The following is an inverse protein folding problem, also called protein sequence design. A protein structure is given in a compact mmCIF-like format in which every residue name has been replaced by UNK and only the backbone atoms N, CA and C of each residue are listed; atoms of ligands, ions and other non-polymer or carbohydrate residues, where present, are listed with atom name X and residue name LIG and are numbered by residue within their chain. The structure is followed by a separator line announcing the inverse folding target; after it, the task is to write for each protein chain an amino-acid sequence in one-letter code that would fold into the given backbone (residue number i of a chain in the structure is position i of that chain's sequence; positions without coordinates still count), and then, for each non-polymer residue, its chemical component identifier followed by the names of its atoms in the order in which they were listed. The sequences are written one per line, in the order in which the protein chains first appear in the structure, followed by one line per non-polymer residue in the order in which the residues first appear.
data_IF_728940180099
#
_entry.id   IF_728940180099
#
_cell.length_a   1.000
_cell.length_b   1.000
_cell.length_c   1.000
_cell.angle_alpha   90.00
_cell.angle_beta   90.00
_cell.angle_gamma   90.00
#
_symmetry.space_group_name_H-M   'P 1'
#
loop_
_entity.id
_entity.type
_entity.pdbx_description
1 polymer ?
#
# COMPACT_ATOMS: atom_id res chain seq x y z
N UNK A 1 -2.79 17.59 22.54
CA UNK A 1 -1.71 18.03 23.47
C UNK A 1 -1.82 16.76 24.38
N UNK A 2 -1.21 15.20 24.64
CA UNK A 2 -1.35 14.62 25.15
C UNK A 2 -0.65 14.57 26.55
N UNK A 3 -1.09 14.60 27.44
CA UNK A 3 -0.27 15.12 28.77
C UNK A 3 -0.55 13.67 29.21
N UNK A 4 0.32 12.75 29.03
CA UNK A 4 0.88 11.87 29.78
C UNK A 4 1.62 11.66 30.99
N UNK A 5 0.96 11.46 32.16
CA UNK A 5 1.77 11.79 33.61
C UNK A 5 3.09 11.01 33.54
N UNK A 6 4.06 10.56 33.82
CA UNK A 6 4.90 9.96 34.05
C UNK A 6 4.76 8.86 34.80
N UNK A 7 4.02 8.41 35.42
CA UNK A 7 3.14 6.66 35.42
C UNK A 7 2.65 5.86 34.34
N UNK A 8 2.17 6.91 33.40
CA UNK A 8 1.10 6.44 32.90
C UNK A 8 1.75 5.95 31.46
N UNK A 9 3.40 6.66 31.05
CA UNK A 9 4.25 6.09 30.16
C UNK A 9 5.11 5.23 30.33
N UNK A 10 5.41 3.97 29.51
CA UNK A 10 6.33 2.81 29.82
C UNK A 10 7.32 2.72 28.48
N UNK A 11 8.73 3.91 28.52
CA UNK A 11 9.49 4.07 27.64
C UNK A 11 10.40 2.21 27.65
N UNK A 12 10.30 1.78 26.53
CA UNK A 12 10.76 0.15 26.39
C UNK A 12 12.07 0.51 25.18
N UNK A 13 13.39 0.60 25.52
CA UNK A 13 14.36 0.79 24.90
C UNK A 13 14.41 -0.64 23.66
N UNK A 14 14.57 -0.39 22.17
CA UNK A 14 14.88 -1.44 21.69
C UNK A 14 15.92 -2.47 22.24
N UNK A 15 16.93 -2.32 23.05
CA UNK A 15 18.37 -3.53 23.42
C UNK A 15 17.15 -4.24 24.59
N UNK A 16 16.23 -3.57 25.37
CA UNK A 16 15.53 -4.16 26.07
C UNK A 16 14.35 -5.21 25.45
N UNK A 17 13.64 -4.69 24.50
CA UNK A 17 13.10 -5.94 23.03
C UNK A 17 13.93 -6.83 22.96
N UNK A 18 15.43 -6.96 22.21
CA UNK A 18 16.24 -7.61 21.71
C UNK A 18 16.35 -7.84 23.01
N UNK A 19 17.28 -8.39 24.22
CA UNK A 19 17.60 -9.37 25.28
C UNK A 19 16.46 -9.53 25.44
N UNK A 20 15.48 -9.91 25.35
CA UNK A 20 13.89 -10.88 25.47
C UNK A 20 13.78 -11.54 24.12
N UNK A 21 14.40 -11.30 23.16
CA UNK A 21 14.42 -11.85 21.81
C UNK A 21 15.27 -13.07 21.44
N UNK A 22 14.50 -14.20 21.91
CA UNK A 22 15.38 -15.58 22.20
C UNK A 22 15.22 -16.30 20.47
N UNK A 23 16.37 -16.72 20.17
CA UNK A 23 16.44 -17.57 19.08
C UNK A 23 15.55 -18.91 18.82
N UNK A 24 14.31 -18.58 19.85
CA UNK A 24 13.60 -19.47 20.05
C UNK A 24 12.33 -19.50 18.78
N UNK A 25 11.82 -20.06 18.17
CA UNK A 25 10.92 -19.72 17.19
C UNK A 25 9.30 -19.74 18.15
N UNK A 26 8.88 -18.91 18.25
CA UNK A 26 7.14 -18.38 18.97
C UNK A 26 7.58 -17.68 20.18
N UNK A 27 8.88 -17.34 20.77
CA UNK A 27 9.07 -16.90 21.94
C UNK A 27 8.97 -15.74 21.71
N UNK A 28 9.66 -15.37 20.83
CA UNK A 28 9.52 -13.52 20.68
C UNK A 28 8.09 -12.79 20.23
N UNK A 29 7.28 -13.72 20.03
CA UNK A 29 6.05 -13.10 20.24
C UNK A 29 5.33 -13.18 21.30
N UNK A 30 5.60 -14.11 22.22
CA UNK A 30 5.23 -14.90 23.66
C UNK A 30 5.31 -13.24 24.35
N UNK A 31 6.87 -13.04 24.40
CA UNK A 31 7.65 -12.07 24.83
C UNK A 31 6.96 -10.51 24.58
N UNK A 32 7.02 -10.24 23.26
CA UNK A 32 5.87 -9.45 22.54
C UNK A 32 4.90 -9.31 23.41
N UNK A 33 4.31 -9.95 22.95
CA UNK A 33 2.71 -10.01 24.23
C UNK A 33 2.59 -9.73 25.36
N UNK A 34 3.77 -10.28 25.74
CA UNK A 34 3.83 -9.83 27.49
C UNK A 34 4.06 -8.47 27.56
N UNK A 35 5.27 -7.86 26.68
CA UNK A 35 5.36 -6.57 27.13
C UNK A 35 4.26 -5.67 26.49
N UNK A 36 3.41 -5.92 25.45
CA UNK A 36 1.74 -5.62 25.46
C UNK A 36 1.10 -5.32 26.39
N UNK A 37 0.71 -6.47 26.74
CA UNK A 37 0.16 -6.57 27.90
C UNK A 37 0.30 -6.28 29.54
N UNK A 38 1.58 -5.92 29.31
CA UNK A 38 2.14 -4.91 30.28
C UNK A 38 1.95 -3.41 29.90
N UNK A 39 2.03 -2.75 29.08
CA UNK A 39 1.90 -1.53 28.72
C UNK A 39 0.45 -1.04 28.35
N UNK A 40 -0.69 -2.11 28.72
CA UNK A 40 -2.12 -2.01 28.96
C UNK A 40 -2.53 -0.42 29.64
N UNK A 41 -2.82 0.57 29.03
CA UNK A 41 -3.38 1.74 29.94
C UNK A 41 -1.99 2.78 29.80
N UNK A 42 -0.65 2.61 29.39
CA UNK A 42 0.25 3.25 28.98
C UNK A 42 0.96 3.39 27.71
N UNK A 43 0.84 4.30 27.29
CA UNK A 43 2.35 5.01 25.98
C UNK A 43 3.20 3.88 26.06
N UNK A 44 3.33 2.88 25.29
CA UNK A 44 4.60 2.37 24.68
C UNK A 44 5.39 2.99 24.33
N UNK A 45 6.64 3.21 24.68
CA UNK A 45 7.87 4.05 23.50
C UNK A 45 8.47 2.69 23.01
N UNK A 46 9.21 3.00 21.57
CA UNK A 46 9.74 1.76 21.46
C UNK A 46 10.95 2.86 20.49
N UNK A 47 11.94 3.38 21.08
CA UNK A 47 12.99 3.81 20.39
C UNK A 47 14.05 2.84 19.71
N UNK A 48 15.15 3.68 18.81
CA UNK A 48 15.52 2.84 17.38
C UNK A 48 14.50 1.26 17.04
N UNK A 49 13.37 1.89 16.75
CA UNK A 49 12.47 1.11 16.09
C UNK A 49 12.77 0.41 14.76
N UNK A 50 13.54 1.39 14.18
CA UNK A 50 14.11 0.76 12.70
C UNK A 50 14.92 -0.79 12.58
N UNK A 51 15.83 -0.97 13.87
CA UNK A 51 16.07 -1.70 14.72
C UNK A 51 15.65 -3.31 14.58
N UNK A 52 13.80 -2.94 15.03
CA UNK A 52 13.29 -4.43 14.68
C UNK A 52 13.15 -4.79 13.05
N UNK A 53 13.29 -3.94 12.37
CA UNK A 53 13.41 -4.38 10.64
C UNK A 53 14.61 -4.66 10.30
N UNK A 54 15.26 -5.54 9.88
CA UNK A 54 16.31 -5.22 9.06
C UNK A 54 16.47 -5.22 7.28
N UNK A 55 16.48 -4.22 6.93
CA UNK A 55 16.65 -3.61 5.68
C UNK A 55 18.02 -4.39 5.58
N UNK A 56 18.13 -5.62 4.55
CA UNK A 56 18.62 -6.13 3.63
C UNK A 56 20.29 -6.19 4.29
N UNK A 57 20.61 -7.43 5.26
CA UNK A 57 21.81 -7.34 5.08
C UNK A 57 21.85 -8.68 4.45
N UNK A 58 22.44 -9.14 3.38
CA UNK A 58 22.93 -10.08 2.16
C UNK A 58 24.04 -10.75 2.85
N UNK A 59 23.71 -11.12 4.02
CA UNK A 59 24.80 -12.09 4.70
C UNK A 59 24.15 -13.37 5.04
N UNK A 60 24.38 -14.72 4.93
CA UNK A 60 23.27 -15.56 4.73
C UNK A 60 23.19 -16.14 6.38
N UNK A 61 24.03 -15.31 7.00
CA UNK A 61 23.84 -15.50 8.57
C UNK A 61 22.79 -14.73 9.20
N UNK A 62 22.50 -13.97 8.86
CA UNK A 62 21.14 -12.65 8.84
C UNK A 62 20.15 -13.41 8.75
N UNK A 63 19.59 -13.96 8.18
CA UNK A 63 18.46 -14.58 7.60
C UNK A 63 17.56 -14.95 9.27
N UNK A 64 18.11 -15.95 10.14
CA UNK A 64 17.67 -16.52 11.18
C UNK A 64 17.12 -15.00 12.40
N UNK A 65 17.79 -14.20 12.41
CA UNK A 65 17.36 -12.54 13.09
C UNK A 65 16.08 -12.17 12.39
N UNK A 66 16.38 -11.95 11.29
CA UNK A 66 15.09 -11.24 10.71
C UNK A 66 13.80 -11.89 10.91
N UNK A 67 13.74 -13.28 10.54
CA UNK A 67 12.72 -14.03 10.98
C UNK A 67 12.07 -13.83 12.48
N UNK A 68 12.77 -13.50 13.53
CA UNK A 68 12.45 -13.28 14.78
C UNK A 68 12.00 -11.44 14.85
N UNK A 69 12.22 -10.97 14.04
CA UNK A 69 12.34 -9.32 14.54
C UNK A 69 11.29 -9.14 14.29
N UNK A 70 11.17 -9.84 12.50
CA UNK A 70 9.68 -9.63 11.41
C UNK A 70 8.43 -9.87 12.46
N UNK A 71 8.45 -10.52 13.24
CA UNK A 71 7.26 -11.69 14.13
C UNK A 71 7.62 -10.51 15.32
N UNK A 72 8.33 -9.69 15.67
CA UNK A 72 8.22 -8.64 16.61
C UNK A 72 7.04 -7.82 16.34
N UNK A 73 7.49 -7.12 15.02
CA UNK A 73 6.75 -6.02 14.01
C UNK A 73 5.44 -6.07 13.81
N UNK A 74 4.96 -7.61 12.97
CA UNK A 74 3.84 -8.52 12.54
C UNK A 74 3.18 -8.68 14.38
N UNK A 75 3.53 -9.32 15.56
CA UNK A 75 2.75 -9.33 16.73
C UNK A 75 2.47 -7.70 17.21
N UNK A 76 3.61 -6.74 17.01
CA UNK A 76 2.48 -5.74 17.56
C UNK A 76 1.82 -4.83 16.67
N UNK A 77 2.03 -5.18 14.86
CA UNK A 77 1.07 -4.87 13.99
C UNK A 77 -0.16 -5.46 14.59
N UNK A 78 -0.23 -6.50 14.40
CA UNK A 78 -1.74 -7.24 14.58
C UNK A 78 -2.14 -7.12 16.05
N UNK A 79 -1.86 -6.89 16.90
CA UNK A 79 -2.18 -6.88 18.52
C UNK A 79 -2.86 -5.08 18.70
N UNK A 80 -2.22 -4.47 17.85
CA UNK A 80 -2.19 -3.12 18.19
C UNK A 80 -3.04 -2.30 16.58
N UNK A 81 -4.57 -3.17 17.01
CA UNK A 81 -5.40 -2.69 15.97
C UNK A 81 -6.32 -1.18 16.66
N UNK A 82 -6.68 -0.45 15.47
CA UNK A 82 -7.37 0.74 16.06
C UNK A 82 -8.85 0.30 16.01
N UNK A 83 -9.07 -0.81 16.81
CA UNK A 83 -10.29 -0.67 18.01
C UNK A 83 -10.91 0.47 18.46
N UNK A 84 -12.15 0.40 18.10
CA UNK A 84 -12.60 2.10 19.30
C UNK A 84 -12.70 1.34 20.77
N UNK A 85 -12.12 2.16 21.85
CA UNK A 85 -12.19 1.06 23.07
C UNK A 85 -10.79 0.64 23.46
N UNK A 86 -9.79 0.30 22.56
CA UNK A 86 -8.69 -0.06 22.74
C UNK A 86 -7.57 1.38 23.56
N UNK A 87 -7.09 0.52 24.75
CA UNK A 87 -6.05 1.65 25.46
C UNK A 87 -4.78 1.01 25.36
N UNK A 88 -4.45 0.94 23.85
CA UNK A 88 -3.10 0.62 23.62
C UNK A 88 -2.61 1.54 22.62
N UNK A 89 -1.08 2.28 23.06
CA UNK A 89 -1.00 3.26 22.15
C UNK A 89 0.90 2.98 22.18
N UNK A 90 1.20 2.92 20.83
CA UNK A 90 2.57 2.57 20.08
C UNK A 90 3.39 3.86 19.62
N UNK A 91 4.39 4.69 20.45
CA UNK A 91 5.10 5.61 19.39
C UNK A 91 6.52 4.91 19.09
N UNK A 92 6.46 4.79 18.14
CA UNK A 92 7.65 4.21 17.45
C UNK A 92 8.37 5.64 16.77
N UNK A 93 10.06 5.68 17.51
CA UNK A 93 10.71 6.41 16.98
C UNK A 93 12.31 5.85 16.28
N UNK A 94 12.72 6.49 15.58
CA UNK A 94 13.83 6.31 15.06
C UNK A 94 14.26 7.58 13.71
N UNK A 95 15.43 7.11 13.11
CA UNK A 95 16.42 8.28 11.94
C UNK A 95 14.92 7.73 10.96
N UNK A 96 14.69 9.31 10.32
CA UNK A 96 13.31 9.38 9.51
C UNK A 96 13.57 8.01 8.00
N UNK A 97 14.83 8.24 7.48
CA UNK A 97 15.39 7.49 6.46
C UNK A 97 15.09 6.13 6.82
N UNK A 98 15.58 5.75 8.05
CA UNK A 98 15.30 4.17 8.20
C UNK A 98 13.95 3.98 8.72
N UNK A 99 13.29 4.89 9.22
CA UNK A 99 11.96 4.62 9.46
C UNK A 99 11.45 4.61 8.27
N UNK A 100 11.53 5.62 7.16
CA UNK A 100 10.80 5.18 6.00
C UNK A 100 11.20 3.70 5.10
N UNK A 101 12.34 3.27 5.53
CA UNK A 101 12.99 2.00 4.54
C UNK A 101 12.28 1.25 5.34
N UNK A 102 11.84 0.84 6.97
CA UNK A 102 10.50 -0.20 7.61
C UNK A 102 9.52 0.07 7.21
N UNK A 103 9.09 1.25 6.96
CA UNK A 103 7.62 0.94 6.22
C UNK A 103 7.40 0.56 4.74
N UNK A 104 8.78 0.28 4.02
CA UNK A 104 9.02 0.42 2.53
C UNK A 104 8.43 -1.02 2.23
N UNK A 105 8.80 -1.72 3.35
CA UNK A 105 9.25 -3.38 2.70
C UNK A 105 7.73 -3.91 2.40
N UNK A 106 6.74 -3.55 2.61
CA UNK A 106 5.26 -4.50 2.70
C UNK A 106 4.55 -4.06 1.42
N UNK A 107 5.11 -3.01 0.18
CA UNK A 107 4.44 -3.08 -0.94
C UNK A 107 5.45 -2.58 -1.86
N UNK A 108 5.34 -3.21 -3.15
CA UNK A 108 6.61 -2.98 -4.22
C UNK A 108 6.48 -1.80 -4.62
N UNK A 109 7.13 -0.89 -5.25
CA UNK A 109 7.08 0.40 -5.65
C UNK A 109 6.39 0.75 -7.16
N UNK A 110 6.23 -0.36 -7.62
CA UNK A 110 5.19 -0.87 -8.62
C UNK A 110 3.81 -0.71 -7.67
N UNK A 111 3.09 -0.93 -6.81
CA UNK A 111 2.08 -1.42 -6.10
C UNK A 111 2.25 0.54 -5.97
N UNK A 112 3.04 1.09 -5.11
CA UNK A 112 3.44 2.51 -4.79
C UNK A 112 2.61 3.10 -5.57
N UNK A 113 3.12 2.83 -6.97
CA UNK A 113 2.84 4.13 -8.04
C UNK A 113 1.13 3.79 -8.59
N UNK A 114 1.01 2.44 -8.37
CA UNK A 114 -0.63 2.13 -9.10
C UNK A 114 -1.64 2.67 -8.12
N UNK A 115 -1.49 2.65 -6.59
CA UNK A 115 -2.18 3.57 -5.44
C UNK A 115 -2.25 4.54 -5.46
N UNK A 116 -1.22 5.80 -5.74
CA UNK A 116 -1.28 6.62 -5.82
C UNK A 116 -2.49 7.35 -7.08
N UNK A 117 -1.75 6.43 -8.69
CA UNK A 117 -3.04 6.61 -9.76
C UNK A 117 -4.01 6.38 -9.21
N UNK A 118 -4.63 5.19 -8.83
CA UNK A 118 -6.10 4.66 -8.08
C UNK A 118 -6.77 5.90 -7.48
N UNK A 119 -5.71 6.45 -6.20
CA UNK A 119 -6.60 7.65 -5.39
C UNK A 119 -6.28 9.06 -6.25
N UNK A 120 -5.59 9.25 -7.21
CA UNK A 120 -5.69 10.45 -8.27
C UNK A 120 -7.03 10.64 -8.82
N UNK A 121 -7.65 8.98 -9.61
CA UNK A 121 -8.74 8.97 -9.82
C UNK A 121 -9.85 8.95 -8.82
N UNK A 122 -9.59 8.16 -8.07
CA UNK A 122 -11.04 8.01 -6.78
C UNK A 122 -11.15 9.86 -6.30
N UNK A 123 -10.31 10.72 -5.90
CA UNK A 123 -10.21 12.47 -5.54
C UNK A 123 -11.20 12.69 -6.71
N UNK A 124 -10.88 12.22 -7.64
CA UNK A 124 -12.07 13.01 -8.70
C UNK A 124 -13.40 12.68 -8.89
N UNK A 125 -14.07 11.03 -7.78
CA UNK A 125 -14.92 10.78 -7.83
C UNK A 125 -16.07 11.66 -6.85
N UNK A 126 -17.67 12.41 -7.32
CA UNK A 126 -18.58 12.45 -6.37
C UNK A 126 -18.75 12.40 -4.65
N UNK A 127 -18.25 10.79 -4.33
CA UNK A 127 -18.58 10.61 -3.13
C UNK A 127 -17.07 10.25 -2.57
N UNK A 128 -15.85 10.81 -2.50
CA UNK A 128 -14.58 10.11 -2.25
C UNK A 128 -14.53 10.56 -0.81
N UNK A 129 -14.17 9.47 0.05
CA UNK A 129 -14.96 9.07 1.43
C UNK A 129 -13.63 9.50 2.42
N UNK A 130 -12.41 9.98 1.84
CA UNK A 130 -10.96 10.23 2.50
C UNK A 130 -10.23 9.19 2.71
N UNK A 131 -10.51 8.37 4.09
CA UNK A 131 -9.87 7.15 5.02
C UNK A 131 -11.19 6.42 4.36
N UNK A 132 -12.26 5.74 4.25
CA UNK A 132 -13.14 5.31 3.42
C UNK A 132 -12.62 4.79 2.43
N UNK A 133 -12.08 5.46 1.60
CA UNK A 133 -11.65 5.17 -0.08
C UNK A 133 -10.12 4.12 0.47
N UNK A 134 -9.63 4.91 1.34
CA UNK A 134 -7.97 3.75 1.57
C UNK A 134 -8.52 2.52 2.71
N UNK A 135 -9.17 2.64 3.20
CA UNK A 135 -9.54 1.24 3.27
C UNK A 135 -10.33 0.09 2.78
N UNK A 136 -11.48 0.79 2.11
CA UNK A 136 -11.85 -0.17 0.78
C UNK A 136 -10.82 -0.51 0.03
N UNK A 137 -9.81 0.24 -0.44
CA UNK A 137 -8.46 0.51 -1.19
C UNK A 137 -7.68 -0.80 -0.64
N UNK A 138 -7.48 -1.02 0.78
CA UNK A 138 -6.64 -1.97 1.47
C UNK A 138 -7.20 -2.94 1.93
N UNK A 139 -8.65 -3.42 1.80
CA UNK A 139 -9.34 -3.84 2.09
C UNK A 139 -9.32 -5.06 0.62
N UNK A 140 -9.59 -4.19 -0.35
CA UNK A 140 -9.58 -4.55 -1.73
C UNK A 140 -8.42 -5.88 -2.21
N UNK A 141 -7.26 -5.13 -1.64
CA UNK A 141 -5.54 -5.43 -2.09
C UNK A 141 -5.42 -7.01 -1.06
N UNK A 142 -5.94 -6.98 0.07
CA UNK A 142 -5.69 -7.29 1.15
C UNK A 142 -6.23 -8.68 0.49
N UNK A 143 -7.68 -8.84 0.17
CA UNK A 143 -8.55 -9.83 -0.72
C UNK A 143 -8.10 -10.69 -1.80
N UNK A 144 -7.28 -9.78 -2.89
CA UNK A 144 -6.41 -10.07 -3.90
C UNK A 144 -4.92 -10.80 -3.71
N UNK A 145 -4.44 -10.27 -2.60
CA UNK A 145 -3.37 -10.56 -2.29
C UNK A 145 -3.46 -12.19 -1.62
N UNK A 146 -4.62 -12.49 -0.73
CA UNK A 146 -4.63 -13.83 -0.29
C UNK A 146 -5.16 -14.71 -1.40
N UNK A 147 -5.74 -14.21 -2.48
CA UNK A 147 -6.19 -14.78 -3.57
C UNK A 147 -5.25 -15.49 -3.94
N UNK A 148 -3.98 -14.33 -4.55
CA UNK A 148 -2.93 -14.61 -4.82
C UNK A 148 -1.92 -15.64 -4.35
N UNK A 149 -1.78 -15.37 -3.01
CA UNK A 149 -0.95 -16.41 -2.25
C UNK A 149 -1.64 -17.85 -2.64
N UNK A 150 -2.73 -18.21 -2.29
CA UNK A 150 -4.08 -19.37 -3.07
C UNK A 150 -3.73 -19.48 -3.90
N UNK A 151 -3.25 -19.39 -4.92
CA UNK A 151 -3.14 -19.48 -6.70
C UNK A 151 -1.75 -20.20 -6.92
N UNK A 152 -1.69 -21.56 -7.60
CA UNK A 152 -0.95 -22.15 -7.74
C UNK A 152 -0.28 -21.66 -9.23
N UNK A 153 -0.18 -20.39 -9.79
CA UNK A 153 0.06 -19.22 -10.96
C UNK A 153 0.67 -18.27 -10.38
N UNK A 154 2.12 -17.76 -10.66
CA UNK A 154 2.38 -16.57 -10.96
C UNK A 154 2.31 -15.81 -11.67
N UNK A 155 0.87 -14.89 -10.79
CA UNK A 155 0.32 -13.30 -11.19
C UNK A 155 1.70 -12.11 -10.80
N UNK A 156 2.59 -12.43 -10.31
CA UNK A 156 3.30 -11.53 -9.91
C UNK A 156 5.01 -12.18 -9.54
N UNK A 157 5.76 -11.39 -9.56
CA UNK A 157 7.20 -11.86 -9.78
C UNK A 157 7.30 -11.25 -8.46
N UNK A 158 6.51 -10.59 -7.29
CA UNK A 158 6.80 -9.90 -5.96
C UNK A 158 7.51 -11.36 -4.78
N UNK A 159 7.73 -11.11 -3.75
CA UNK A 159 7.50 -11.96 -2.93
C UNK A 159 6.25 -12.14 -1.76
N UNK A 160 5.92 -13.22 -1.51
CA UNK A 160 4.97 -13.97 -0.85
C UNK A 160 4.29 -12.68 0.03
N UNK A 161 5.36 -12.16 1.04
CA UNK A 161 4.85 -11.35 2.12
C UNK A 161 4.89 -9.77 1.46
N UNK A 162 5.14 -9.41 0.56
CA UNK A 162 4.79 -7.99 -0.40
C UNK A 162 3.35 -7.77 -0.84
N UNK A 163 2.77 -7.03 -0.75
CA UNK A 163 2.05 -6.61 -2.19
C UNK A 163 2.27 -5.68 -3.23
N UNK A 164 1.77 -6.57 -4.39
CA UNK A 164 2.68 -6.10 -5.75
C UNK A 164 1.02 -5.30 -6.32
N UNK A 165 1.23 -4.47 -7.60
CA UNK A 165 0.84 -3.81 -8.49
C UNK A 165 -0.86 -4.56 -8.52
N UNK A 166 -0.98 -5.83 -9.02
CA UNK A 166 -1.64 -6.51 -9.35
C UNK A 166 -2.60 -6.69 -8.16
N UNK A 167 -2.41 -6.76 -6.55
CA UNK A 167 -2.89 -6.89 -5.85
C UNK A 167 -3.87 -5.39 -5.65
N UNK A 168 -3.48 -4.61 -6.15
CA UNK A 168 -3.95 -3.17 -5.80
C UNK A 168 -5.33 -3.30 -7.45
N UNK A 169 -4.89 -3.29 -8.60
CA UNK A 169 -5.64 -3.44 -9.73
C UNK A 169 -4.82 -4.08 -10.48
N UNK A 170 -5.96 -5.20 -10.67
CA UNK A 170 -5.11 -6.72 -11.80
C UNK A 170 -5.63 -6.08 -13.08
N UNK A 171 -5.96 -4.62 -13.60
CA UNK A 171 -5.49 -4.20 -15.15
C UNK A 171 -4.83 -2.93 -14.56
N UNK A 172 -3.83 -2.92 -13.70
CA UNK A 172 -2.79 -1.97 -13.63
C UNK A 172 -2.38 -1.26 -14.89
N UNK A 173 -1.59 -2.52 -15.89
CA UNK A 173 -1.19 -2.16 -16.94
C UNK A 173 -2.00 -2.04 -17.97
N UNK A 174 -3.34 -1.63 -18.24
CA UNK A 174 -4.38 -1.56 -19.25
C UNK A 174 -3.79 -0.30 -20.23
N UNK A 175 -2.97 0.65 -19.60
CA UNK A 175 -2.33 1.50 -20.32
C UNK A 175 -1.37 0.89 -21.58
N UNK A 176 -0.20 -0.07 -21.06
CA UNK A 176 0.81 -0.63 -21.65
C UNK A 176 0.10 -1.91 -22.26
N UNK A 177 -1.04 -2.81 -22.16
CA UNK A 177 -1.47 -3.65 -22.69
C UNK A 177 -1.97 -3.45 -23.92
N UNK A 178 -2.58 -2.27 -24.07
CA UNK A 178 -2.97 -2.06 -25.47
C UNK A 178 -4.89 -2.95 -25.63
N UNK A 179 -5.09 -3.15 -24.48
CA UNK A 179 -6.24 -4.32 -24.94
C UNK A 179 -7.50 -3.51 -25.10
N UNK A 180 -7.58 -2.42 -25.05
CA UNK A 180 -8.49 -1.42 -25.02
C UNK A 180 -8.35 -0.36 -26.90
N UNK A 181 -8.51 -1.04 -27.47
CA UNK A 181 -7.96 -0.40 -29.05
C UNK A 181 -9.48 0.38 -29.30
N UNK A 182 -9.50 1.64 -29.49
CA UNK A 182 -10.73 2.47 -29.17
C UNK A 182 -11.66 1.71 -30.54
N UNK A 183 -11.15 1.72 -31.85
CA UNK A 183 -11.71 0.46 -32.73
C UNK A 183 -12.39 -0.62 -32.18
N UNK A 184 -12.05 -1.47 -31.37
CA UNK A 184 -12.97 -2.26 -31.14
C UNK A 184 -14.27 -2.10 -30.23
N UNK A 185 -14.01 -0.57 -29.22
CA UNK A 185 -14.87 -0.09 -28.95
C UNK A 185 -16.32 0.70 -29.47
N UNK A 186 -15.87 0.60 -30.93
CA UNK A 186 -16.89 1.68 -31.72
C UNK A 186 -17.58 0.46 -32.73
N UNK A 187 -16.82 -1.14 -32.79
CA UNK A 187 -16.83 -1.95 -33.86
C UNK A 187 -19.03 -2.25 -33.85
N UNK A 188 -19.32 -1.94 -34.88
CA UNK A 188 -20.65 -2.33 -35.08
C UNK A 188 -21.52 -0.79 -34.50
N UNK A 189 -20.83 0.19 -34.48
CA UNK A 189 -21.42 1.55 -34.61
C UNK A 189 -20.73 2.53 -36.19
N UNK A 190 -22.00 2.54 -37.19
CA UNK A 190 -21.54 3.05 -38.42
C UNK A 190 -21.47 4.78 -37.99
N UNK A 191 -20.27 6.03 -38.50
CA UNK A 191 -20.53 6.66 -38.91
C UNK A 191 -19.62 7.56 -37.81
N UNK A 192 -18.93 6.57 -36.37
CA UNK A 192 -17.87 6.87 -35.81
C UNK A 192 -16.39 7.15 -35.99
N UNK A 193 -15.97 7.29 -37.25
CA UNK A 193 -14.69 6.89 -37.80
C UNK A 193 -13.76 8.11 -37.02
N UNK A 194 -14.38 9.48 -37.41
CA UNK A 194 -13.65 10.88 -36.99
C UNK A 194 -13.75 10.72 -35.42
N UNK A 195 -14.78 9.96 -34.83
CA UNK A 195 -14.76 10.51 -32.93
C UNK A 195 -13.32 9.40 -32.87
N UNK A 196 -13.59 8.37 -33.94
CA UNK A 196 -12.24 7.24 -33.28
C UNK A 196 -10.85 7.34 -33.43
N UNK A 197 -10.39 8.38 -34.62
CA UNK A 197 -9.82 9.01 -34.69
C UNK A 197 -9.15 9.70 -33.53
N UNK A 198 -9.98 11.02 -33.73
CA UNK A 198 -9.88 11.87 -32.40
C UNK A 198 -9.44 11.29 -31.16
N UNK A 199 -10.14 10.17 -30.73
CA UNK A 199 -9.77 9.31 -29.43
C UNK A 199 -8.45 8.59 -29.37
N UNK A 200 -7.93 8.01 -30.82
CA UNK A 200 -6.44 8.15 -31.04
C UNK A 200 -5.66 8.38 -30.20
N UNK A 201 -6.02 9.62 -31.69
CA UNK A 201 -5.44 11.25 -31.24
C UNK A 201 -4.94 11.30 -29.77
N UNK A 202 -5.66 11.19 -28.68
CA UNK A 202 -5.86 11.61 -27.57
C UNK A 202 -4.81 10.71 -26.70
N UNK A 203 -5.15 9.36 -26.76
CA UNK A 203 -4.47 8.50 -26.65
C UNK A 203 -2.77 8.82 -26.47
N UNK A 204 -2.78 8.91 -27.90
CA UNK A 204 -1.01 8.91 -27.99
C UNK A 204 -0.91 10.33 -27.43
N UNK A 205 -1.27 11.26 -27.39
CA UNK A 205 -1.03 12.72 -27.09
C UNK A 205 -0.78 12.33 -25.53
N UNK A 206 -1.82 11.48 -24.63
CA UNK A 206 -1.44 10.92 -23.25
C UNK A 206 -0.65 10.58 -22.99
N UNK A 207 0.08 9.12 -23.75
CA UNK A 207 1.11 8.50 -23.49
C UNK A 207 2.56 9.34 -24.10
N UNK A 208 2.56 10.37 -24.47
CA UNK A 208 3.48 11.36 -24.96
C UNK A 208 3.87 12.33 -23.82
N UNK A 209 2.57 13.14 -23.13
CA UNK A 209 2.64 14.14 -22.28
C UNK A 209 3.13 12.92 -20.81
N UNK A 210 2.61 11.92 -20.49
CA UNK A 210 3.14 10.96 -19.41
C UNK A 210 4.71 10.46 -19.62
N UNK A 211 5.15 10.49 -20.79
CA UNK A 211 6.94 10.19 -21.01
C UNK A 211 7.36 11.62 -20.95
N UNK A 212 6.89 13.04 -21.04
CA UNK A 212 7.73 13.98 -20.61
C UNK A 212 7.39 14.59 -19.12
N UNK A 213 6.52 13.41 -18.44
CA UNK A 213 6.14 14.10 -17.54
C UNK A 213 5.36 15.22 -16.58
N UNK A 214 4.40 15.39 -17.86
CA UNK A 214 3.42 16.40 -17.60
C UNK A 214 1.75 16.17 -17.61
N UNK A 215 1.57 17.04 -17.13
CA UNK A 215 -0.22 16.65 -16.62
C UNK A 215 -0.67 16.58 -17.74
N UNK A 216 -1.56 15.26 -18.46
CA UNK A 216 -2.45 15.36 -19.48
C UNK A 216 -3.66 15.92 -19.31
N UNK A 217 -4.34 16.52 -17.97
CA UNK A 217 -5.27 17.32 -17.74
C UNK A 217 -5.22 18.61 -18.44
N UNK A 218 -4.13 19.01 -18.76
CA UNK A 218 -3.66 20.54 -19.52
C UNK A 218 -4.09 20.63 -20.67
N UNK A 219 -3.69 19.72 -21.48
CA UNK A 219 -3.95 19.52 -22.58
C UNK A 219 -5.16 18.27 -23.49
N UNK A 220 -5.54 17.74 -23.00
CA UNK A 220 -6.88 16.61 -22.96
C UNK A 220 -8.15 17.51 -22.40
N UNK A 221 -8.96 17.33 -23.33
CA UNK A 221 -10.53 17.80 -22.64
C UNK A 221 -11.30 16.32 -22.21
N UNK A 222 -11.70 16.42 -20.99
CA UNK A 222 -12.07 15.86 -20.09
C UNK A 222 -13.75 15.17 -20.34
N UNK A 223 -14.69 16.56 -20.81
CA UNK A 223 -15.47 16.86 -20.87
C UNK A 223 -16.34 16.75 -22.55
N UNK A 224 -17.12 15.38 -23.08
CA UNK A 224 -17.40 15.02 -24.46
C UNK A 224 -18.99 15.26 -24.13
N UNK A 225 -19.21 16.06 -25.03
CA UNK A 225 -21.34 16.52 -25.13
C UNK A 225 -21.28 16.00 -26.63
N UNK A 226 -21.96 14.97 -26.86
CA UNK A 226 -22.52 13.93 -27.70
C UNK A 226 -23.65 14.52 -27.90
N UNK A 227 -23.86 15.27 -29.10
CA UNK A 227 -24.89 15.30 -29.55
C UNK A 227 -25.63 15.03 -30.69
N UNK A 228 -27.42 14.50 -30.41
CA UNK A 228 -27.76 14.27 -31.49
C UNK A 228 -28.54 15.13 -32.61
N UNK A 229 -28.76 15.05 -33.85
CA UNK A 229 -29.59 15.67 -34.88
C UNK A 229 -30.64 16.04 -33.98
N UNK A 230 -31.73 17.49 -34.04
CA UNK A 230 -32.85 17.42 -33.71
C UNK A 230 -33.63 16.45 -34.72
N UNK A 231 -34.74 15.27 -34.57
CA UNK A 231 -35.43 14.74 -35.31
C UNK A 231 -35.17 12.99 -35.45
N UNK A 232 -34.20 12.46 -34.68
CA UNK A 232 -33.82 10.72 -34.89
C UNK A 232 -34.16 10.58 -33.21
#
# INVERSE_FOLDING_TARGET
MLIATRQSISIVCYQQILSKTTLVIGESEKNTKGILAATLGKVLVIDEAYGLFAAGTSDGTGAKYDQYRSAVVDTIVADVQSTPGDDQCVLLLGYKDQMEQMFQNGVTDRARRVVLEMLERARNRPHFGNAGEIDILLNTAKMHHQSRISSNKPKSRAPDSALDAVDFDENFDRAEKGETSVSKMFEGVVGCENIVSTFEGYQQLVKSLKKLNMDPREQVPFNFVFRRPPGE
#
